data_IF_412324310714
#
_entry.id   IF_412324310714
#
_cell.length_a   1.000
_cell.length_b   1.000
_cell.length_c   1.000
_cell.angle_alpha   90.00
_cell.angle_beta   90.00
_cell.angle_gamma   90.00
#
_symmetry.space_group_name_H-M   'P 1'
#
loop_
_entity.id
_entity.type
_entity.pdbx_description
1 polymer ?
#
# COMPACT_ATOMS: atom_id res chain seq x y z
N UNK A 1 10.73 -24.09 -5.21
CA UNK A 1 9.49 -25.51 -4.89
C UNK A 1 8.63 -24.64 -4.14
N UNK A 2 7.24 -24.27 -4.44
CA UNK A 2 6.28 -23.73 -4.31
C UNK A 2 5.50 -24.55 -2.94
N UNK A 3 6.03 -24.09 -1.25
CA UNK A 3 5.16 -25.30 -0.42
C UNK A 3 3.49 -25.24 -0.87
N UNK A 4 3.39 -26.56 -0.65
CA UNK A 4 2.17 -27.21 -0.81
C UNK A 4 0.88 -26.40 0.56
N UNK A 5 1.48 -25.96 1.70
CA UNK A 5 1.04 -25.49 2.47
C UNK A 5 0.78 -24.02 2.26
N UNK A 6 1.72 -23.25 1.68
CA UNK A 6 1.51 -22.07 1.33
C UNK A 6 0.54 -21.88 0.23
N UNK A 7 -0.18 -22.90 -0.40
CA UNK A 7 -0.80 -23.18 -1.61
C UNK A 7 -2.03 -23.21 -0.92
N UNK A 8 -2.07 -23.91 -0.19
CA UNK A 8 -3.52 -24.50 0.68
C UNK A 8 -4.04 -23.00 1.27
N UNK A 9 -3.07 -22.38 2.36
CA UNK A 9 -3.43 -21.48 2.97
C UNK A 9 -3.78 -20.32 1.79
N UNK A 10 -3.27 -19.57 1.12
CA UNK A 10 -3.81 -18.67 -0.24
C UNK A 10 -5.20 -19.28 -0.85
N UNK A 11 -5.75 -20.21 -1.11
CA UNK A 11 -6.53 -20.99 -1.45
C UNK A 11 -7.66 -20.97 -0.11
N UNK A 12 -7.85 -21.32 1.13
CA UNK A 12 -8.42 -21.26 1.69
C UNK A 12 -8.53 -19.24 2.32
N UNK A 13 -7.64 -18.51 2.47
CA UNK A 13 -7.86 -16.88 2.42
C UNK A 13 -8.65 -16.92 1.09
N UNK A 14 -8.72 -16.85 -0.26
CA UNK A 14 -9.24 -16.85 -1.41
C UNK A 14 -10.54 -16.93 -1.35
N UNK A 15 -11.11 -18.22 -0.74
CA UNK A 15 -12.52 -18.29 -0.30
C UNK A 15 -13.35 -17.72 0.91
N UNK A 16 -12.30 -17.53 1.71
CA UNK A 16 -12.90 -16.58 2.62
C UNK A 16 -13.03 -15.23 2.57
N UNK A 17 -12.05 -14.86 1.92
CA UNK A 17 -12.51 -12.80 0.93
C UNK A 17 -13.61 -13.63 -0.08
N UNK A 18 -14.35 -14.33 -0.69
CA UNK A 18 -15.35 -14.34 -1.72
C UNK A 18 -16.60 -14.52 -0.72
N UNK A 19 -16.42 -15.11 0.20
CA UNK A 19 -17.60 -15.09 1.24
C UNK A 19 -18.06 -13.63 1.55
N UNK A 20 -17.21 -12.62 1.61
CA UNK A 20 -17.55 -11.65 2.26
C UNK A 20 -18.51 -10.78 1.39
N UNK A 21 -19.64 -10.23 2.23
CA UNK A 21 -19.89 -8.58 1.56
C UNK A 21 -18.39 -7.75 0.67
N UNK A 22 -19.44 -6.99 -0.14
CA UNK A 22 -18.09 -6.01 -0.60
C UNK A 22 -17.64 -4.73 -0.06
N UNK A 23 -18.64 -3.89 1.28
CA UNK A 23 -17.93 -3.62 2.65
C UNK A 23 -16.66 -4.32 3.29
N UNK A 24 -16.94 -5.45 3.89
CA UNK A 24 -16.23 -6.27 4.92
C UNK A 24 -14.98 -6.08 4.05
N UNK A 25 -15.03 -6.22 2.44
CA UNK A 25 -13.88 -6.64 1.28
C UNK A 25 -12.96 -5.38 1.61
N UNK A 26 -13.68 -4.00 1.54
CA UNK A 26 -13.24 -2.65 1.93
C UNK A 26 -12.45 -2.57 2.99
N UNK A 27 -13.22 -2.81 3.85
CA UNK A 27 -12.35 -3.08 5.19
C UNK A 27 -11.14 -3.69 5.20
N UNK A 28 -11.52 -4.78 4.89
CA UNK A 28 -10.47 -5.97 4.90
C UNK A 28 -9.03 -4.84 4.33
N UNK A 29 -9.72 -4.70 3.23
CA UNK A 29 -8.40 -4.32 2.04
C UNK A 29 -7.38 -3.14 3.30
N UNK A 30 -8.06 -2.04 3.62
CA UNK A 30 -7.82 -1.06 3.99
C UNK A 30 -7.17 -1.36 5.31
N UNK A 31 -7.41 -2.13 6.46
CA UNK A 31 -7.02 -2.46 7.52
C UNK A 31 -5.67 -3.42 7.11
N UNK A 32 -5.51 -3.59 6.16
CA UNK A 32 -4.48 -4.53 5.44
C UNK A 32 -3.29 -3.81 5.00
N UNK A 33 -3.95 -2.27 4.15
CA UNK A 33 -2.88 -1.30 4.01
C UNK A 33 -2.51 -0.95 5.43
N UNK A 34 -3.04 -0.37 6.39
CA UNK A 34 -2.79 0.09 7.73
C UNK A 34 -1.44 -1.12 8.58
N UNK A 35 -1.73 -2.39 8.39
CA UNK A 35 -0.82 -2.77 9.04
C UNK A 35 0.53 -2.99 8.38
N UNK A 36 0.39 -3.04 7.03
CA UNK A 36 1.31 -2.94 6.43
C UNK A 36 2.62 -1.47 6.77
N UNK A 37 2.06 -0.61 6.80
CA UNK A 37 2.23 0.70 7.23
C UNK A 37 3.06 0.57 8.44
N UNK A 38 2.04 0.34 9.30
CA UNK A 38 2.93 0.20 10.80
C UNK A 38 4.65 -0.70 10.67
N UNK A 39 3.99 -1.54 10.13
CA UNK A 39 5.01 -2.98 10.34
C UNK A 39 6.46 -2.67 9.77
N UNK A 40 6.50 -1.42 8.60
CA UNK A 40 7.21 -0.67 7.71
C UNK A 40 7.73 0.29 8.91
N UNK A 41 6.97 0.78 9.75
CA UNK A 41 7.50 2.24 10.58
C UNK A 41 8.63 1.13 11.59
N UNK A 42 7.74 0.22 12.33
CA UNK A 42 8.03 -0.12 13.09
C UNK A 42 9.85 -0.90 12.94
N UNK A 43 9.65 -1.60 11.92
CA UNK A 43 10.83 -2.30 11.17
C UNK A 43 12.34 -1.03 11.40
N UNK A 44 12.36 0.21 10.88
CA UNK A 44 12.67 1.37 11.07
C UNK A 44 12.98 2.05 12.27
N UNK A 45 12.11 2.14 13.39
CA UNK A 45 12.27 3.17 13.98
C UNK A 45 11.62 4.44 13.82
N UNK A 46 10.99 4.41 12.82
CA UNK A 46 10.15 5.83 12.62
C UNK A 46 8.47 6.04 13.20
N UNK A 47 7.83 7.47 12.78
CA UNK A 47 6.36 7.03 12.84
C UNK A 47 5.53 6.69 11.60
N UNK A 48 4.18 6.51 12.23
CA UNK A 48 3.08 6.48 11.05
C UNK A 48 3.39 6.87 9.81
N UNK A 49 3.09 7.97 10.16
CA UNK A 49 3.43 8.87 8.67
C UNK A 49 4.46 9.42 8.15
N UNK A 50 5.67 9.40 8.91
CA UNK A 50 6.83 9.43 8.16
C UNK A 50 6.97 7.57 7.01
N UNK A 51 6.89 6.91 8.00
CA UNK A 51 6.42 5.64 6.91
C UNK A 51 4.97 6.00 5.63
N UNK A 52 4.25 6.48 6.21
CA UNK A 52 3.36 6.73 4.88
C UNK A 52 3.51 7.71 3.72
N UNK A 53 4.56 8.56 4.12
CA UNK A 53 5.26 9.41 3.18
C UNK A 53 6.13 8.79 2.31
N UNK A 54 6.80 7.98 2.82
CA UNK A 54 8.18 7.42 2.35
C UNK A 54 8.06 6.28 1.36
N UNK A 55 6.51 5.09 1.73
CA UNK A 55 5.95 4.24 1.08
C UNK A 55 5.08 4.96 -0.07
N UNK A 56 4.37 5.98 -0.12
CA UNK A 56 3.70 6.61 -1.61
C UNK A 56 4.99 7.54 -2.00
N UNK A 57 6.18 7.82 -1.65
CA UNK A 57 6.94 8.53 -2.89
C UNK A 57 7.77 7.01 -3.30
N UNK A 58 8.14 5.92 -2.77
CA UNK A 58 8.37 4.80 -3.30
C UNK A 58 7.56 4.22 -4.33
N UNK A 59 6.24 4.56 -4.61
CA UNK A 59 5.12 4.35 -5.31
C UNK A 59 5.06 4.80 -6.80
N UNK A 60 5.91 6.27 -6.58
CA UNK A 60 5.96 7.46 -7.68
C UNK A 60 7.44 6.88 -8.17
N UNK A 61 8.31 6.74 -7.67
CA UNK A 61 9.14 5.91 -8.64
C UNK A 61 8.53 4.76 -9.49
N UNK A 62 9.49 5.24 -10.77
CA UNK A 62 8.83 4.28 -12.21
C UNK A 62 7.89 4.83 -12.47
N UNK A 63 6.99 6.02 -11.90
CA UNK A 63 5.97 6.24 -12.99
C UNK A 63 6.29 7.26 -13.88
N UNK A 64 6.06 7.28 -15.22
CA UNK A 64 6.15 8.32 -15.86
C UNK A 64 4.80 9.41 -15.61
N UNK A 65 5.14 10.10 -14.89
CA UNK A 65 4.10 11.73 -14.63
C UNK A 65 3.38 12.27 -15.87
N UNK A 66 2.13 12.23 -16.13
CA UNK A 66 1.55 12.60 -16.46
C UNK A 66 2.24 14.32 -16.96
N UNK A 67 1.78 15.15 -18.01
CA UNK A 67 2.18 16.45 -18.64
C UNK A 67 1.58 17.31 -17.23
N UNK A 68 0.35 17.33 -17.14
CA UNK A 68 -0.20 17.72 -16.09
C UNK A 68 0.24 17.82 -14.52
N UNK A 69 0.51 16.40 -14.35
CA UNK A 69 1.12 16.38 -12.69
C UNK A 69 2.69 17.11 -12.83
N UNK A 70 3.12 17.03 -13.56
CA UNK A 70 4.79 17.55 -13.98
C UNK A 70 4.50 19.19 -13.27
N UNK A 71 3.76 20.01 -14.47
CA UNK A 71 2.89 21.53 -14.15
C UNK A 71 2.80 21.51 -12.96
N UNK A 72 2.13 21.02 -12.19
CA UNK A 72 1.80 21.41 -10.80
C UNK A 72 2.58 20.80 -9.39
N UNK A 73 3.94 19.89 -9.76
CA UNK A 73 4.83 19.63 -9.06
C UNK A 73 5.66 20.58 -9.47
N UNK A 74 5.81 21.65 -10.39
CA UNK A 74 6.73 22.79 -10.08
C UNK A 74 6.43 23.79 -9.81
N UNK A 75 5.52 24.02 -9.46
CA UNK A 75 4.36 25.21 -8.83
C UNK A 75 4.63 25.12 -7.01
N UNK A 76 4.17 23.84 -6.80
CA UNK A 76 5.13 23.32 -4.97
C UNK A 76 6.61 23.81 -4.77
N UNK A 77 7.22 23.49 -5.70
CA UNK A 77 8.55 23.44 -6.00
C UNK A 77 9.40 25.16 -5.74
N UNK A 78 8.41 26.15 -6.47
CA UNK A 78 8.55 27.55 -6.66
C UNK A 78 8.50 28.64 -5.54
N UNK A 79 7.41 27.60 -4.89
CA UNK A 79 6.69 28.38 -3.82
C UNK A 79 7.57 28.36 -2.02
N UNK A 80 8.89 27.60 -2.31
CA UNK A 80 9.76 27.27 -1.61
C UNK A 80 10.84 28.07 -1.65
#
# INVERSE_FOLDING_TARGET
MRSKLAEQLRKDTDESVRQMSVDERLDLALSLGNTVIETFAWSRGITYDEALRLLQKEKRHGRRYSRCIEELDVEDKAVR
#
